data_IF_723267522185
#
_entry.id   IF_723267522185
#
_cell.length_a   1.000
_cell.length_b   1.000
_cell.length_c   1.000
_cell.angle_alpha   90.00
_cell.angle_beta   90.00
_cell.angle_gamma   90.00
#
_symmetry.space_group_name_H-M   'P 1'
#
loop_
_entity.id
_entity.type
_entity.pdbx_description
1 polymer ?
#
# COMPACT_ATOMS: atom_id res chain seq x y z
N UNK A 1 -16.46 -1.13 -8.18
CA UNK A 1 -17.54 -2.17 -7.03
C UNK A 1 -16.37 -1.89 -5.82
N UNK A 2 -17.02 -1.46 -4.81
CA UNK A 2 -16.44 -0.53 -3.75
C UNK A 2 -16.14 -2.55 -2.51
N UNK A 3 -14.51 -2.03 -2.83
CA UNK A 3 -14.00 -3.50 -2.01
C UNK A 3 -14.73 -3.73 -0.54
N UNK A 4 -14.59 -4.92 -0.15
CA UNK A 4 -14.95 -4.82 1.42
C UNK A 4 -14.08 -4.36 2.48
N UNK A 5 -14.29 -3.65 2.78
CA UNK A 5 -13.30 -2.87 4.23
C UNK A 5 -12.09 -3.96 4.66
N UNK A 6 -12.80 -5.37 5.00
CA UNK A 6 -12.13 -6.65 5.61
C UNK A 6 -10.78 -6.86 4.61
N UNK A 7 -11.46 -6.97 3.26
CA UNK A 7 -10.23 -7.81 2.38
C UNK A 7 -9.63 -6.37 2.19
N UNK A 8 -9.48 -5.26 2.01
CA UNK A 8 -8.46 -3.91 1.97
C UNK A 8 -7.33 -3.89 2.68
N UNK A 9 -8.16 -4.30 4.35
CA UNK A 9 -6.79 -4.34 5.56
C UNK A 9 -6.26 -5.36 5.47
N UNK A 10 -6.61 -6.45 5.02
CA UNK A 10 -5.93 -7.55 4.86
C UNK A 10 -4.87 -7.50 3.64
N UNK A 11 -5.26 -7.18 2.53
CA UNK A 11 -4.34 -6.71 1.80
C UNK A 11 -2.99 -5.95 1.49
N UNK A 12 -3.34 -4.97 2.69
CA UNK A 12 -2.42 -4.16 3.18
C UNK A 12 -1.83 -4.07 4.07
N UNK A 13 -2.09 -5.45 4.96
CA UNK A 13 -1.03 -5.65 6.11
C UNK A 13 0.06 -6.59 5.36
N UNK A 14 -0.80 -7.24 4.47
CA UNK A 14 0.41 -8.17 3.25
C UNK A 14 1.35 -7.61 3.09
N UNK A 15 0.79 -6.60 2.41
CA UNK A 15 1.87 -5.35 1.32
C UNK A 15 2.98 -4.86 2.78
N UNK A 16 2.49 -4.33 3.90
CA UNK A 16 3.16 -3.98 5.24
C UNK A 16 4.20 -5.18 5.83
N UNK A 17 3.95 -6.26 5.81
CA UNK A 17 4.84 -7.34 6.07
C UNK A 17 6.11 -7.34 4.62
N UNK A 18 5.62 -7.23 3.34
CA UNK A 18 6.45 -7.23 2.55
C UNK A 18 7.71 -6.41 2.60
N UNK A 19 7.06 -4.70 2.84
CA UNK A 19 8.42 -3.89 2.52
C UNK A 19 8.87 -3.59 3.64
N UNK A 20 8.29 -4.07 5.60
CA UNK A 20 9.42 -4.39 6.55
C UNK A 20 10.47 -4.87 6.75
N UNK A 21 10.83 -5.08 5.58
CA UNK A 21 12.49 -5.67 5.57
C UNK A 21 13.03 -4.96 5.85
N UNK A 22 13.75 -4.71 7.24
CA UNK A 22 14.92 -4.48 8.17
C UNK A 22 16.11 -3.86 7.30
N UNK A 23 16.82 -4.83 6.02
CA UNK A 23 17.55 -4.05 5.11
C UNK A 23 17.64 -3.14 4.20
N UNK A 24 15.87 -3.17 4.01
CA UNK A 24 15.18 -2.03 3.42
C UNK A 24 14.90 -0.78 3.75
N UNK A 25 15.72 -0.20 4.87
CA UNK A 25 15.16 1.30 5.47
C UNK A 25 14.95 2.74 4.91
N UNK A 26 15.27 2.32 3.29
CA UNK A 26 15.32 3.29 2.56
C UNK A 26 13.61 3.60 2.39
N UNK A 27 12.87 2.31 2.67
CA UNK A 27 11.36 1.80 2.10
C UNK A 27 10.42 2.31 3.70
N UNK A 28 10.83 3.05 4.66
CA UNK A 28 10.22 3.59 5.56
C UNK A 28 8.76 4.37 5.57
N UNK A 29 9.10 5.45 4.45
CA UNK A 29 8.29 6.32 4.34
C UNK A 29 7.20 5.57 3.13
N UNK A 30 7.17 4.43 2.33
CA UNK A 30 6.39 3.68 1.99
C UNK A 30 5.54 3.09 2.74
N UNK A 31 5.91 2.10 3.74
CA UNK A 31 5.78 1.56 4.87
C UNK A 31 4.45 2.05 5.73
N UNK A 32 4.93 3.77 5.75
CA UNK A 32 4.01 4.55 7.00
C UNK A 32 2.89 5.33 6.12
N UNK A 33 2.86 5.17 4.41
CA UNK A 33 2.11 5.32 3.50
C UNK A 33 0.98 3.90 3.80
N UNK A 34 1.64 3.25 3.52
CA UNK A 34 0.72 2.12 3.69
C UNK A 34 -0.07 1.66 4.86
N UNK A 35 0.48 1.84 6.40
CA UNK A 35 0.43 2.23 7.45
C UNK A 35 -1.30 3.14 7.52
N UNK A 36 -0.40 4.43 7.06
CA UNK A 36 -1.57 5.04 6.86
C UNK A 36 -2.82 4.61 6.09
N UNK A 37 -2.74 4.40 5.22
CA UNK A 37 -3.67 3.84 3.61
C UNK A 37 -4.52 3.15 4.59
N UNK A 38 -4.24 1.98 5.77
CA UNK A 38 -4.55 0.89 6.28
C UNK A 38 -5.74 1.38 7.06
N UNK A 39 -5.09 2.66 8.18
CA UNK A 39 -6.57 3.41 8.70
C UNK A 39 -7.24 3.97 8.46
N UNK A 40 -6.95 4.62 6.84
CA UNK A 40 -8.19 5.65 6.12
C UNK A 40 -9.50 4.58 5.77
N UNK A 41 -8.69 3.56 5.26
CA UNK A 41 -9.78 2.25 4.89
C UNK A 41 -10.74 2.08 6.23
N UNK A 42 -10.06 1.91 7.43
CA UNK A 42 -10.86 2.10 8.28
C UNK A 42 -11.75 2.88 9.12
N UNK A 43 -11.55 4.46 8.96
CA UNK A 43 -12.13 5.74 8.91
C UNK A 43 -12.54 5.92 8.25
N UNK A 44 -13.01 5.11 6.99
CA UNK A 44 -14.20 5.39 5.81
C UNK A 44 -13.67 6.62 4.89
N UNK A 45 -12.43 6.95 5.13
CA UNK A 45 -11.95 7.68 4.65
C UNK A 45 -11.04 7.61 3.25
N UNK A 46 -12.04 7.49 1.90
CA UNK A 46 -11.23 6.75 0.92
C UNK A 46 -10.83 8.16 0.10
N UNK A 47 -10.67 9.31 -0.09
CA UNK A 47 -9.59 10.31 -0.75
C UNK A 47 -8.84 10.21 -0.41
N UNK A 48 -8.45 10.22 1.10
CA UNK A 48 -7.27 10.16 2.19
C UNK A 48 -6.55 8.28 1.40
N UNK A 49 -7.75 7.53 1.68
CA UNK A 49 -7.11 6.99 1.07
C UNK A 49 -6.61 6.53 0.03
N UNK A 50 -6.96 6.72 -1.08
CA UNK A 50 -6.77 6.82 -2.28
C UNK A 50 -5.44 7.81 -2.74
N UNK A 51 -5.48 8.98 -1.75
CA UNK A 51 -3.96 9.28 -2.08
C UNK A 51 -2.96 8.97 -1.67
N UNK A 52 -3.11 8.22 -0.69
CA UNK A 52 -1.87 7.70 0.02
C UNK A 52 -1.50 6.49 -0.66
N UNK A 53 -2.23 5.92 -0.74
CA UNK A 53 -1.93 4.88 -2.18
C UNK A 53 -1.11 5.23 -3.22
N UNK A 54 -1.52 6.50 -4.07
CA UNK A 54 -0.88 7.43 -5.08
C UNK A 54 0.89 7.40 -4.55
N UNK A 55 0.89 7.97 -3.10
CA UNK A 55 1.78 8.45 -2.43
C UNK A 55 2.79 7.20 -2.46
N UNK A 56 1.89 5.90 -1.72
CA UNK A 56 3.40 4.98 -1.59
C UNK A 56 3.76 4.50 -3.12
N UNK A 57 2.69 4.38 -4.26
CA UNK A 57 3.00 4.29 -5.84
C UNK A 57 4.16 5.30 -6.02
N UNK A 58 4.71 6.03 -5.78
CA UNK A 58 5.92 6.87 -5.90
C UNK A 58 7.40 6.22 -5.46
N UNK A 59 6.89 5.94 -4.44
CA UNK A 59 8.30 5.61 -3.44
C UNK A 59 8.28 3.69 -3.56
N UNK A 60 7.91 3.44 -4.62
CA UNK A 60 8.54 1.57 -5.01
C UNK A 60 9.49 1.49 -5.51
N UNK A 61 10.57 2.44 -5.62
CA UNK A 61 11.86 2.24 -6.00
C UNK A 61 13.01 2.51 -4.85
N UNK A 62 12.15 2.64 -3.44
CA UNK A 62 12.83 2.00 -2.46
C UNK A 62 13.35 0.95 -2.59
N UNK A 63 12.34 -0.22 -2.82
CA UNK A 63 12.26 -1.43 -2.88
C UNK A 63 13.71 -2.26 -3.94
N UNK A 64 14.66 -2.86 -3.46
CA UNK A 64 15.70 -3.18 -4.28
C UNK A 64 15.63 -4.17 -5.16
N UNK A 65 14.59 -5.15 -4.58
CA UNK A 65 14.14 -6.76 -5.02
C UNK A 65 13.56 -6.33 -6.10
N UNK A 66 13.47 -6.27 -7.33
CA UNK A 66 12.88 -6.25 -8.36
C UNK A 66 11.23 -7.08 -8.42
N UNK A 67 11.78 -8.18 -8.12
CA UNK A 67 10.10 -9.01 -8.32
C UNK A 67 9.33 -8.45 -6.83
N UNK A 68 9.61 -8.02 -6.27
CA UNK A 68 9.17 -7.90 -4.51
C UNK A 68 8.71 -6.05 -4.89
N UNK A 69 9.42 -4.94 -5.49
CA UNK A 69 8.76 -4.04 -6.36
C UNK A 69 7.54 -4.26 -7.22
N UNK A 70 7.61 -5.28 -7.71
CA UNK A 70 6.59 -5.12 -8.90
C UNK A 70 5.40 -6.04 -8.23
N UNK A 71 5.48 -6.70 -7.57
CA UNK A 71 4.17 -7.40 -6.46
C UNK A 71 3.60 -6.23 -5.35
N UNK A 72 4.65 -5.14 -5.01
CA UNK A 72 3.91 -4.16 -4.11
C UNK A 72 3.01 -3.45 -5.21
N UNK A 73 3.73 -3.16 -6.52
CA UNK A 73 3.35 -1.99 -7.21
C UNK A 73 1.86 -2.51 -8.01
N UNK A 74 1.70 -3.83 -8.86
CA UNK A 74 0.76 -4.42 -8.88
C UNK A 74 -0.32 -4.52 -7.72
N UNK A 75 -0.13 -4.84 -6.31
CA UNK A 75 -1.40 -4.87 -5.35
C UNK A 75 -2.02 -3.62 -5.25
N UNK A 76 -0.91 -2.38 -5.71
CA UNK A 76 -1.06 -1.43 -5.10
C UNK A 76 -2.09 -0.73 -5.94
N UNK A 77 -2.03 -0.65 -7.48
CA UNK A 77 -2.86 -1.15 -8.47
C UNK A 77 -4.13 -1.65 -8.32
N UNK A 78 -4.20 -2.84 -7.72
CA UNK A 78 -5.12 -3.52 -7.57
C UNK A 78 -6.33 -2.84 -6.77
N UNK A 79 -5.48 -2.16 -5.63
CA UNK A 79 -6.32 -1.25 -4.36
C UNK A 79 -7.04 -0.12 -5.28
N UNK A 80 -6.49 0.92 -6.06
CA UNK A 80 -6.50 2.05 -6.47
C UNK A 80 -7.78 1.64 -7.36
N UNK A 81 -8.10 -0.16 -8.32
CA UNK A 81 -8.94 0.02 -9.42
C UNK A 81 -10.03 -0.11 -8.97
N UNK A 82 -10.15 -0.63 -7.68
CA UNK A 82 -11.49 -1.21 -6.66
C UNK A 82 -12.04 0.24 -6.10
N UNK A 83 -11.89 1.58 -6.42
CA UNK A 83 -12.42 2.89 -5.26
C UNK A 83 -12.82 3.62 -7.00
N UNK A 84 -12.70 2.95 -7.99
CA UNK A 84 -13.90 3.55 -9.37
C UNK A 84 -14.99 3.15 -9.57
#
# INVERSE_FOLDING_TARGET
MMMPLKTGVDELDAMINEVSDPAESQCELLREHLESARNYVLGSMPREYALTLRLAKQMENCIVNPERRERVKHMIESLLAHEG
#
